data_IF_912832152780
#
_entry.id   IF_912832152780
#
_cell.length_a   1.000
_cell.length_b   1.000
_cell.length_c   1.000
_cell.angle_alpha   90.00
_cell.angle_beta   90.00
_cell.angle_gamma   90.00
#
_symmetry.space_group_name_H-M   'P 1'
#
loop_
_entity.id
_entity.type
_entity.pdbx_description
1 polymer ?
#
# COMPACT_ATOMS: atom_id res chain seq x y z
N UNK A 1 1.43 14.57 -18.66
CA UNK A 1 2.52 14.45 -16.93
C UNK A 1 1.46 14.28 -16.13
N UNK A 2 1.62 13.21 -15.56
CA UNK A 2 0.79 13.26 -14.11
C UNK A 2 1.44 13.86 -13.26
N UNK A 3 0.89 14.02 -11.43
CA UNK A 3 1.20 15.08 -10.99
C UNK A 3 0.48 14.34 -9.66
N UNK A 4 1.33 13.47 -8.16
CA UNK A 4 0.54 13.67 -7.35
C UNK A 4 0.57 14.60 -6.47
N UNK A 5 -0.79 15.15 -5.84
CA UNK A 5 -0.21 16.09 -5.54
C UNK A 5 0.36 15.48 -3.59
N UNK A 6 1.69 16.74 -3.55
CA UNK A 6 2.74 16.08 -2.50
C UNK A 6 1.70 17.00 -0.85
N UNK A 7 1.58 16.08 0.14
CA UNK A 7 1.01 16.30 1.23
C UNK A 7 2.21 16.46 2.19
N UNK A 8 3.81 16.87 1.64
CA UNK A 8 5.01 16.58 2.41
C UNK A 8 4.72 17.14 3.95
N UNK A 9 3.90 18.57 4.00
CA UNK A 9 4.06 18.64 5.36
C UNK A 9 3.10 17.87 6.56
N UNK A 10 1.97 16.90 6.07
CA UNK A 10 1.66 15.92 6.88
C UNK A 10 2.30 14.94 6.60
N UNK A 11 3.24 14.06 5.74
CA UNK A 11 3.51 12.99 5.86
C UNK A 11 5.23 13.03 6.28
N UNK A 12 5.18 14.35 6.35
CA UNK A 12 6.85 14.70 7.50
C UNK A 12 6.82 14.49 8.41
N UNK A 13 5.35 14.88 9.23
CA UNK A 13 5.00 14.96 10.82
C UNK A 13 4.51 13.58 10.63
N UNK A 14 3.76 13.03 9.82
CA UNK A 14 3.48 11.04 10.14
C UNK A 14 4.66 10.11 10.15
N UNK A 15 5.74 10.64 9.37
CA UNK A 15 7.09 10.06 9.43
C UNK A 15 7.55 10.49 10.81
N UNK A 16 7.71 11.74 11.08
CA UNK A 16 8.56 11.89 12.65
C UNK A 16 7.55 11.24 13.67
N UNK A 17 6.74 11.13 13.59
CA UNK A 17 6.03 10.72 14.81
C UNK A 17 5.59 9.25 14.85
N UNK A 18 5.68 8.49 13.60
CA UNK A 18 5.77 6.71 13.57
C UNK A 18 7.11 6.57 13.77
N UNK A 19 8.92 7.75 13.35
CA UNK A 19 9.72 6.88 13.55
C UNK A 19 9.95 6.88 15.23
N UNK A 20 9.48 7.42 16.51
CA UNK A 20 9.31 7.25 17.42
C UNK A 20 8.74 6.22 18.52
N UNK A 21 7.72 5.56 17.23
CA UNK A 21 6.57 4.62 17.82
C UNK A 21 7.92 3.37 17.85
N UNK A 22 8.53 3.36 17.37
CA UNK A 22 9.80 2.05 17.17
C UNK A 22 10.96 2.12 17.69
N UNK A 23 11.62 3.48 18.90
CA UNK A 23 12.45 3.30 19.42
C UNK A 23 12.33 3.76 20.85
N UNK A 24 12.78 3.16 22.13
CA UNK A 24 13.42 3.82 23.17
C UNK A 24 13.49 5.32 23.26
N UNK A 25 12.82 5.81 24.06
CA UNK A 25 12.17 7.37 24.03
C UNK A 25 13.70 8.50 24.41
N UNK A 26 14.63 7.92 24.71
CA UNK A 26 15.97 8.54 24.86
C UNK A 26 16.39 8.50 23.64
N UNK A 27 16.24 7.41 22.42
CA UNK A 27 16.88 7.53 21.20
C UNK A 27 15.82 8.75 20.58
N UNK A 28 14.27 8.68 20.34
CA UNK A 28 13.62 9.06 20.04
C UNK A 28 13.80 10.65 20.24
N UNK A 29 13.91 10.91 21.21
CA UNK A 29 14.47 12.31 21.47
C UNK A 29 15.01 12.91 20.80
N UNK A 30 16.24 12.15 20.44
CA UNK A 30 17.50 12.54 19.79
C UNK A 30 17.53 12.72 18.38
N UNK A 31 16.72 11.98 17.78
CA UNK A 31 16.56 11.82 16.09
C UNK A 31 14.91 12.91 16.24
N UNK A 32 13.95 12.88 17.20
CA UNK A 32 12.82 13.61 16.85
C UNK A 32 12.37 14.40 18.87
N UNK A 33 12.90 15.46 18.42
CA UNK A 33 12.83 16.54 19.88
C UNK A 33 11.53 16.32 20.35
N UNK A 34 10.99 16.09 21.51
CA UNK A 34 9.65 16.67 21.67
C UNK A 34 9.17 17.56 20.99
N UNK A 35 9.55 18.54 21.29
CA UNK A 35 8.91 19.90 20.33
C UNK A 35 8.34 19.89 19.00
N UNK A 36 9.34 19.12 18.62
CA UNK A 36 9.10 18.49 16.77
C UNK A 36 8.18 18.04 16.85
N UNK A 37 8.14 16.62 17.80
CA UNK A 37 6.74 15.73 18.29
C UNK A 37 5.35 16.59 18.29
N UNK A 38 5.47 17.51 19.19
CA UNK A 38 4.53 18.20 19.70
C UNK A 38 3.92 18.73 18.78
N UNK A 39 4.43 19.60 17.50
CA UNK A 39 4.09 20.15 16.49
C UNK A 39 3.27 19.42 15.60
N UNK A 40 4.13 18.20 15.11
CA UNK A 40 3.97 17.12 14.34
C UNK A 40 2.85 16.95 14.36
N UNK A 41 2.49 16.20 15.94
CA UNK A 41 0.86 16.19 16.25
C UNK A 41 -0.36 17.02 15.98
N UNK A 42 0.13 18.19 16.23
CA UNK A 42 -0.90 19.71 15.35
C UNK A 42 -0.74 19.84 14.32
N UNK A 43 0.00 19.29 13.64
CA UNK A 43 -0.25 19.58 12.21
C UNK A 43 -1.23 18.19 11.41
N UNK A 44 -0.99 17.00 11.88
CA UNK A 44 -2.00 15.95 11.78
C UNK A 44 -2.80 15.95 12.48
N UNK A 45 -3.30 16.36 13.60
CA UNK A 45 -4.77 17.18 14.34
C UNK A 45 -5.05 17.83 12.97
N UNK A 46 -4.70 19.23 13.21
CA UNK A 46 -5.38 20.23 12.33
C UNK A 46 -5.63 19.45 10.91
N UNK A 47 -5.02 18.53 10.23
CA UNK A 47 -5.46 17.71 8.99
C UNK A 47 -6.34 17.02 8.90
N UNK A 48 -6.37 15.93 10.23
CA UNK A 48 -7.41 15.46 10.36
C UNK A 48 -9.28 15.76 10.63
N UNK A 49 -8.83 16.87 11.14
CA UNK A 49 -10.03 17.77 11.86
C UNK A 49 -10.58 18.56 10.46
N UNK A 50 -9.82 18.62 9.32
CA UNK A 50 -10.28 19.20 8.43
C UNK A 50 -10.41 21.10 8.88
N UNK A 51 -9.66 21.12 9.68
CA UNK A 51 -9.82 22.64 10.10
C UNK A 51 -9.31 23.52 8.98
N UNK A 52 -8.45 23.22 7.80
CA UNK A 52 -7.25 23.45 7.01
C UNK A 52 -8.03 23.00 5.51
N UNK A 53 -9.57 23.27 5.65
CA UNK A 53 -9.87 23.23 3.99
C UNK A 53 -9.73 24.07 3.15
N UNK A 54 -8.27 23.11 2.00
CA UNK A 54 -7.48 23.92 1.29
C UNK A 54 -8.84 24.80 0.37
N UNK A 55 -8.15 25.50 -0.56
CA UNK A 55 -9.47 26.39 -1.42
C UNK A 55 -9.78 25.20 -2.34
N UNK A 56 -9.31 24.00 -2.59
CA UNK A 56 -10.36 23.32 -3.60
C UNK A 56 -10.24 22.09 -2.41
N UNK A 57 -10.94 22.20 -1.26
CA UNK A 57 -12.06 20.65 -0.98
C UNK A 57 -10.84 20.10 -0.07
N UNK A 58 -11.91 18.93 0.43
CA UNK A 58 -11.38 17.99 1.97
C UNK A 58 -10.11 17.67 1.66
N UNK A 59 -9.30 17.76 2.39
CA UNK A 59 -7.69 17.23 2.48
C UNK A 59 -8.03 15.82 2.31
N UNK A 60 -7.07 14.93 1.28
CA UNK A 60 -7.19 13.39 1.05
C UNK A 60 -5.28 13.67 0.65
N UNK A 61 -4.88 12.44 1.25
CA UNK A 61 -3.63 11.45 1.20
C UNK A 61 -3.55 10.93 -0.27
N UNK A 62 -3.41 11.07 -0.69
CA UNK A 62 -2.88 10.97 -2.11
C UNK A 62 -2.06 9.23 -2.40
N UNK A 63 -1.48 9.26 -1.28
CA UNK A 63 -1.04 8.03 -1.24
C UNK A 63 -0.98 7.24 -0.07
N UNK A 64 -0.84 5.77 0.10
CA UNK A 64 -0.83 4.68 1.04
C UNK A 64 0.32 4.32 1.06
N UNK A 65 1.45 4.04 2.51
CA UNK A 65 2.90 3.62 2.43
C UNK A 65 2.47 2.55 4.07
N UNK A 66 3.18 1.80 3.42
CA UNK A 66 3.72 0.57 3.82
C UNK A 66 5.25 0.30 3.86
N UNK A 67 5.80 0.30 5.23
CA UNK A 67 7.43 0.32 5.44
C UNK A 67 7.69 -1.70 5.42
N UNK A 68 8.71 -2.21 5.09
CA UNK A 68 9.17 -3.75 5.10
C UNK A 68 8.47 -4.44 4.38
N UNK A 69 7.67 -3.62 3.22
CA UNK A 69 6.96 -4.81 2.51
C UNK A 69 5.23 -4.19 2.03
N UNK A 70 4.64 -5.26 1.08
CA UNK A 70 3.67 -4.60 -0.23
C UNK A 70 2.40 -5.34 0.92
N UNK A 71 1.50 -4.82 1.13
CA UNK A 71 0.36 -5.33 1.90
C UNK A 71 -0.45 -5.82 0.83
N UNK A 72 -1.06 -7.26 1.05
CA UNK A 72 -1.32 -7.81 0.20
C UNK A 72 -2.66 -7.49 -0.57
N UNK A 73 -3.78 -6.79 0.38
CA UNK A 73 -4.84 -6.21 -0.26
C UNK A 73 -4.68 -5.50 -1.30
N UNK A 74 -3.28 -4.40 -1.41
CA UNK A 74 -3.26 -3.72 -2.40
C UNK A 74 -2.80 -4.49 -3.70
N UNK A 75 -2.30 -5.60 -3.96
CA UNK A 75 -2.27 -6.28 -5.20
C UNK A 75 -3.88 -6.73 -5.83
N UNK A 76 -4.99 -6.16 -5.19
CA UNK A 76 -6.12 -6.65 -5.57
C UNK A 76 -6.40 -4.88 -6.30
N UNK A 77 -5.18 -4.07 -6.61
CA UNK A 77 -5.86 -2.91 -7.49
C UNK A 77 -5.44 -3.04 -8.68
N UNK A 78 -4.04 -3.66 -8.26
CA UNK A 78 -3.55 -3.83 -10.04
C UNK A 78 -3.73 -5.22 -10.68
N UNK A 79 -2.52 -5.02 -12.50
CA UNK A 79 -2.89 -6.55 -12.75
C UNK A 79 -1.54 -6.78 -13.06
N UNK A 80 -1.04 -7.92 -13.30
CA UNK A 80 0.23 -8.23 -13.47
C UNK A 80 1.08 -8.01 -14.99
N UNK A 81 0.10 -7.37 -15.83
CA UNK A 81 0.30 -7.40 -17.36
C UNK A 81 0.77 -5.75 -17.13
N UNK A 82 0.32 -4.50 -16.39
CA UNK A 82 0.27 -3.80 -15.49
C UNK A 82 1.57 -3.23 -15.23
N UNK A 83 3.13 -4.13 -15.45
CA UNK A 83 4.14 -4.10 -14.23
C UNK A 83 5.09 -3.64 -15.46
N UNK A 84 5.88 -2.61 -14.47
CA UNK A 84 6.97 -1.55 -15.20
C UNK A 84 8.27 -2.22 -13.74
N UNK A 85 9.36 -3.26 -14.28
CA UNK A 85 10.13 -3.44 -13.69
C UNK A 85 11.40 -2.41 -14.75
N UNK A 86 12.95 -1.99 -13.70
CA UNK A 86 14.37 -1.78 -14.09
C UNK A 86 14.84 -2.85 -12.86
N UNK A 87 15.56 -3.38 -13.68
CA UNK A 87 16.83 -3.95 -13.02
C UNK A 87 18.12 -3.23 -13.10
N UNK A 88 18.50 -1.77 -13.38
CA UNK A 88 19.77 -1.27 -13.90
C UNK A 88 20.43 -0.83 -12.48
N UNK A 89 21.42 -0.92 -12.09
CA UNK A 89 22.16 -0.55 -10.71
C UNK A 89 21.97 1.10 -10.56
N UNK A 90 21.94 1.29 -9.59
CA UNK A 90 21.55 3.01 -9.55
C UNK A 90 20.00 3.74 -9.94
N UNK A 91 19.14 2.79 -10.51
CA UNK A 91 18.26 2.98 -11.17
C UNK A 91 16.75 2.17 -10.98
N UNK A 92 16.87 1.07 -9.78
CA UNK A 92 16.08 -0.30 -10.05
C UNK A 92 14.79 0.85 -9.34
N UNK A 93 14.05 -0.21 -10.19
CA UNK A 93 12.04 0.03 -9.99
C UNK A 93 11.53 -1.29 -10.12
N UNK A 94 10.17 -1.15 -9.06
CA UNK A 94 9.07 -2.20 -9.68
C UNK A 94 8.02 -1.41 -9.14
N UNK A 95 7.23 -1.37 -10.18
CA UNK A 95 5.97 -0.38 -10.03
C UNK A 95 4.63 -1.22 -11.04
N UNK A 96 3.60 -0.91 -10.66
CA UNK A 96 2.21 -1.25 -11.34
C UNK A 96 1.67 -0.16 -11.35
N UNK A 97 1.56 0.24 -12.58
CA UNK A 97 0.58 1.60 -12.99
C UNK A 97 -0.80 1.31 -13.77
N UNK A 98 -1.93 1.31 -13.43
CA UNK A 98 -3.22 1.71 -14.31
C UNK A 98 -3.87 2.93 -14.24
N UNK A 99 -5.13 2.25 -14.53
CA UNK A 99 -6.33 3.58 -14.63
C UNK A 99 -6.93 3.78 -13.26
N UNK A 100 -7.09 4.42 -12.06
CA UNK A 100 -8.18 4.11 -11.53
C UNK A 100 -9.58 3.76 -11.44
N UNK A 101 -9.91 3.77 -12.73
CA UNK A 101 -11.05 3.61 -13.39
C UNK A 101 -10.96 1.54 -13.38
N UNK A 102 -9.98 0.99 -13.77
CA UNK A 102 -9.46 -0.34 -13.87
C UNK A 102 -9.80 -0.76 -12.12
N UNK A 103 -8.77 0.19 -11.41
CA UNK A 103 -8.14 -0.43 -9.97
C UNK A 103 -9.53 -0.19 -9.03
N UNK A 104 -10.78 0.48 -9.23
CA UNK A 104 -11.80 0.65 -8.85
C UNK A 104 -12.88 -0.28 -8.72
N UNK A 105 -12.49 -0.92 -10.00
CA UNK A 105 -13.84 -2.23 -10.74
C UNK A 105 -12.91 -2.84 -10.29
N UNK A 106 -11.52 -3.77 -10.31
CA UNK A 106 -10.87 -4.58 -9.17
C UNK A 106 -11.38 -4.55 -7.87
N UNK A 107 -10.72 -3.71 -7.11
CA UNK A 107 -11.14 -3.58 -5.66
C UNK A 107 -13.11 -3.58 -5.49
N UNK A 108 -13.86 -3.14 -6.00
CA UNK A 108 -15.69 -3.53 -5.85
C UNK A 108 -15.53 -4.97 -6.04
N UNK A 109 -15.18 -5.38 -7.24
CA UNK A 109 -14.98 -7.22 -7.10
C UNK A 109 -14.55 -7.78 -6.22
N UNK A 110 -13.24 -7.38 -6.13
CA UNK A 110 -12.86 -7.65 -5.09
C UNK A 110 -13.23 -8.00 -3.38
N UNK A 111 -13.78 -6.83 -3.20
CA UNK A 111 -14.67 -7.28 -1.79
C UNK A 111 -15.95 -7.83 -2.15
N UNK A 112 -16.64 -7.45 -3.22
CA UNK A 112 -18.32 -8.78 -3.58
C UNK A 112 -17.88 -10.12 -3.24
N UNK A 113 -16.43 -10.50 -3.83
CA UNK A 113 -15.96 -12.32 -3.86
C UNK A 113 -16.07 -12.50 -2.46
N UNK A 114 -14.68 -11.54 -2.08
CA UNK A 114 -14.21 -11.83 -0.53
C UNK A 114 -15.69 -11.56 0.67
N UNK A 115 -16.69 -10.41 0.50
CA UNK A 115 -17.96 -10.42 1.34
C UNK A 115 -18.70 -11.79 0.75
N UNK A 116 -18.37 -12.41 0.05
CA UNK A 116 -19.76 -14.17 -0.51
C UNK A 116 -19.25 -14.56 -0.08
N UNK A 117 -17.57 -15.30 0.26
CA UNK A 117 -16.82 -16.03 0.00
C UNK A 117 -16.62 -16.06 1.84
N UNK A 118 -16.26 -15.43 2.20
CA UNK A 118 -16.10 -15.25 4.06
C UNK A 118 -16.63 -13.79 5.00
N UNK A 119 -17.42 -13.63 4.53
CA UNK A 119 -17.97 -12.53 5.00
C UNK A 119 -17.19 -11.00 5.32
N UNK A 120 -17.56 -10.76 6.47
CA UNK A 120 -17.00 -9.18 6.80
C UNK A 120 -15.79 -9.80 7.99
N UNK A 121 -14.70 -10.32 7.03
CA UNK A 121 -13.39 -10.35 7.67
C UNK A 121 -12.04 -9.54 7.58
N UNK A 122 -11.44 -9.80 8.11
CA UNK A 122 -11.16 -8.09 8.23
C UNK A 122 -10.26 -7.87 7.06
N UNK A 123 -9.69 -9.08 6.17
CA UNK A 123 -9.41 -8.67 4.90
C UNK A 123 -10.14 -8.04 3.89
N UNK A 124 -11.68 -8.47 4.18
CA UNK A 124 -12.71 -7.86 3.31
C UNK A 124 -12.90 -6.50 3.53
N UNK A 125 -12.97 -5.98 4.90
CA UNK A 125 -12.86 -4.66 5.40
C UNK A 125 -11.96 -4.00 4.84
N UNK A 126 -10.65 -4.45 4.97
CA UNK A 126 -9.36 -3.73 4.31
C UNK A 126 -9.23 -3.63 2.73
N UNK A 127 -9.49 -4.57 2.25
CA UNK A 127 -9.95 -4.09 0.74
C UNK A 127 -10.94 -3.46 0.31
N UNK A 128 -12.04 -3.02 0.84
CA UNK A 128 -13.43 -2.12 1.73
C UNK A 128 -12.73 -0.70 1.66
N UNK A 129 -11.73 -0.05 2.48
CA UNK A 129 -11.30 0.37 2.81
C UNK A 129 -10.54 1.33 1.88
N UNK A 130 -9.60 0.16 0.91
CA UNK A 130 -8.78 0.53 -0.05
C UNK A 130 -9.66 0.80 -1.30
N UNK A 131 -11.01 0.40 -1.64
CA UNK A 131 -11.84 0.88 -2.34
C UNK A 131 -12.55 1.78 -2.33
N UNK A 132 -12.80 2.71 -0.90
CA UNK A 132 -13.04 3.68 -0.47
C UNK A 132 -12.05 5.17 -0.98
N UNK A 133 -11.05 4.74 -0.33
CA UNK A 133 -10.13 5.53 -0.56
C UNK A 133 -9.97 5.88 -1.87
N UNK A 134 -9.71 4.94 -2.89
CA UNK A 134 -9.77 5.11 -4.58
C UNK A 134 -10.97 5.71 -4.92
N UNK A 135 -11.91 5.71 -4.43
CA UNK A 135 -12.83 6.64 -4.84
C UNK A 135 -12.86 7.93 -4.62
N UNK A 136 -12.17 8.12 -3.99
CA UNK A 136 -12.24 9.79 -3.27
C UNK A 136 -11.79 10.44 -4.73
N UNK A 137 -10.99 10.13 -5.72
CA UNK A 137 -10.05 10.87 -6.50
C UNK A 137 -10.76 11.23 -7.94
N UNK A 138 -10.47 11.88 -8.41
CA UNK A 138 -10.74 11.96 -10.06
C UNK A 138 -11.23 10.66 -10.84
N UNK A 139 -12.10 10.26 -11.72
CA UNK A 139 -12.19 9.02 -12.06
C UNK A 139 -11.39 8.76 -13.18
N UNK A 140 -10.38 9.63 -13.92
CA UNK A 140 -9.47 9.71 -14.96
C UNK A 140 -7.87 9.72 -14.32
N UNK A 141 -8.02 9.83 -13.24
CA UNK A 141 -6.70 9.06 -12.05
C UNK A 141 -6.14 8.44 -12.68
N UNK A 142 -4.44 8.17 -12.13
CA UNK A 142 -4.57 7.08 -12.08
C UNK A 142 -3.59 6.15 -10.75
N UNK A 143 -3.54 5.13 -10.69
CA UNK A 143 -2.98 4.45 -9.55
C UNK A 143 -1.66 3.84 -9.89
N UNK A 144 -0.33 4.45 -8.83
CA UNK A 144 0.21 3.23 -8.82
C UNK A 144 0.76 2.39 -7.38
N UNK A 145 1.34 1.41 -7.99
CA UNK A 145 1.82 0.61 -6.73
C UNK A 145 3.40 0.80 -6.80
N UNK A 146 4.09 1.36 -6.02
CA UNK A 146 5.44 1.59 -5.84
C UNK A 146 6.20 0.68 -4.80
N UNK A 147 7.12 -0.37 -5.02
CA UNK A 147 7.67 -0.99 -4.07
C UNK A 147 8.64 -0.04 -3.56
N UNK A 148 9.04 1.03 -3.92
CA UNK A 148 9.80 2.48 -3.41
C UNK A 148 11.64 1.51 -3.21
N UNK A 149 11.60 1.55 -1.70
CA UNK A 149 13.06 1.41 -1.56
C UNK A 149 13.20 -0.24 -1.39
N UNK A 150 12.10 -1.27 -1.52
CA UNK A 150 11.96 -2.68 -1.50
C UNK A 150 12.97 -2.94 -2.68
N UNK A 151 12.90 -2.45 -3.53
CA UNK A 151 13.74 -3.21 -4.88
C UNK A 151 15.37 -2.87 -4.47
N UNK A 152 15.77 -2.26 -3.91
CA UNK A 152 17.18 -2.38 -3.36
C UNK A 152 17.52 -3.61 -2.43
N UNK A 153 16.48 -3.95 -1.22
CA UNK A 153 16.61 -5.26 -0.60
C UNK A 153 16.62 -6.16 -0.95
N UNK A 154 16.22 -6.65 -2.50
CA UNK A 154 15.82 -7.51 -2.77
C UNK A 154 16.56 -8.01 -4.45
N UNK A 155 16.84 -9.27 -4.66
CA UNK A 155 17.74 -9.83 -5.87
C UNK A 155 16.60 -9.33 -7.34
N UNK A 156 17.67 -8.84 -8.34
CA UNK A 156 17.38 -9.06 -9.73
C UNK A 156 16.20 -10.05 -9.89
N UNK A 157 16.51 -11.51 -9.66
CA UNK A 157 15.76 -12.68 -9.78
C UNK A 157 14.11 -12.98 -9.07
N UNK A 158 14.76 -12.22 -7.63
CA UNK A 158 13.55 -11.96 -7.03
C UNK A 158 12.09 -11.37 -7.54
N UNK A 159 12.70 -10.24 -7.87
CA UNK A 159 12.31 -9.10 -8.44
C UNK A 159 11.81 -9.41 -9.97
N UNK A 160 12.03 -9.87 -10.63
CA UNK A 160 11.91 -10.56 -11.58
C UNK A 160 10.84 -12.00 -11.34
N UNK A 161 10.70 -12.65 -10.49
CA UNK A 161 9.88 -13.90 -10.52
C UNK A 161 8.62 -13.25 -9.31
N UNK A 162 8.76 -12.13 -9.27
CA UNK A 162 7.20 -11.62 -9.07
C UNK A 162 6.04 -11.36 -9.31
N UNK A 163 5.37 -12.62 -9.16
CA UNK A 163 4.11 -12.75 -9.37
C UNK A 163 2.84 -12.25 -8.75
N UNK A 164 2.92 -11.64 -7.07
CA UNK A 164 2.01 -11.40 -6.57
C UNK A 164 0.64 -10.74 -7.10
N UNK A 165 0.64 -10.19 -7.68
CA UNK A 165 -0.65 -9.77 -8.29
C UNK A 165 -1.69 -10.87 -9.02
N UNK A 166 -0.44 -11.75 -9.53
CA UNK A 166 -1.25 -13.24 -10.17
C UNK A 166 -1.58 -13.67 -9.41
N UNK A 167 -1.22 -14.13 -8.01
CA UNK A 167 -1.52 -15.16 -6.93
C UNK A 167 -2.77 -14.54 -6.11
N UNK A 168 -2.92 -12.75 -6.16
CA UNK A 168 -4.42 -12.76 -5.67
C UNK A 168 -5.47 -12.90 -6.43
N UNK A 169 -4.79 -12.23 -7.77
CA UNK A 169 -6.28 -12.58 -8.60
C UNK A 169 -6.39 -14.26 -8.99
N UNK A 170 -5.38 -15.07 -8.80
CA UNK A 170 -5.89 -16.36 -8.65
C UNK A 170 -6.55 -16.73 -7.29
N UNK A 171 -6.50 -16.47 -6.03
CA UNK A 171 -6.99 -16.40 -5.04
C UNK A 171 -8.59 -16.04 -4.90
N UNK A 172 -8.95 -14.98 -5.42
CA UNK A 172 -10.33 -14.11 -5.97
C UNK A 172 -10.82 -14.91 -6.94
N UNK A 173 -10.34 -15.69 -7.54
CA UNK A 173 -10.96 -16.43 -8.84
C UNK A 173 -11.47 -17.66 -8.18
N UNK A 174 -10.71 -18.33 -7.49
CA UNK A 174 -10.81 -19.66 -6.89
C UNK A 174 -12.05 -19.68 -6.01
N UNK A 175 -12.35 -18.24 -4.53
CA UNK A 175 -13.46 -18.20 -4.06
C UNK A 175 -14.20 -17.48 -4.57
N UNK A 176 -14.48 -16.72 -5.90
CA UNK A 176 -15.90 -16.43 -6.50
C UNK A 176 -16.48 -17.95 -7.68
N UNK A 177 -15.50 -19.20 -7.56
CA UNK A 177 -16.00 -20.42 -8.17
C UNK A 177 -16.35 -21.48 -6.87
N UNK A 178 -16.11 -21.21 -5.80
CA UNK A 178 -15.95 -21.87 -4.91
C UNK A 178 -14.83 -22.92 -4.39
N UNK A 179 -13.80 -22.57 -5.38
CA UNK A 179 -12.83 -23.53 -5.30
C UNK A 179 -11.72 -22.95 -4.26
N UNK A 180 -12.19 -23.68 -2.87
CA UNK A 180 -11.24 -23.34 -1.68
C UNK A 180 -9.89 -23.50 -1.80
N UNK A 181 -9.43 -24.61 -2.42
CA UNK A 181 -8.24 -25.42 -2.43
C UNK A 181 -7.74 -24.65 -3.51
N UNK A 182 -7.70 -24.12 -4.66
CA UNK A 182 -7.14 -23.08 -5.16
C UNK A 182 -7.25 -22.08 -4.44
N UNK A 183 -7.83 -21.09 -4.12
CA UNK A 183 -7.72 -20.13 -2.97
C UNK A 183 -6.74 -20.20 -2.12
N UNK A 184 -7.04 -21.28 -1.45
CA UNK A 184 -6.19 -21.66 -0.47
C UNK A 184 -4.21 -21.79 -0.24
N UNK A 185 -4.26 -22.21 -1.87
CA UNK A 185 -2.69 -22.50 -2.60
C UNK A 185 -2.38 -21.59 -2.95
N UNK A 186 -2.85 -20.18 -3.43
CA UNK A 186 -2.37 -19.03 -3.99
C UNK A 186 -2.43 -18.29 -2.27
N UNK A 187 -3.02 -18.38 -1.98
CA UNK A 187 -2.64 -17.71 -0.67
C UNK A 187 -1.46 -17.81 0.33
N UNK A 188 -1.29 -19.01 0.30
CA UNK A 188 0.12 -19.75 1.24
C UNK A 188 1.25 -18.98 0.28
N UNK A 189 1.02 -19.64 -1.30
CA UNK A 189 2.28 -19.18 -1.83
C UNK A 189 2.58 -17.43 -1.61
N UNK A 190 1.50 -16.74 -1.52
CA UNK A 190 1.91 -14.94 -1.57
C UNK A 190 2.21 -14.83 0.01
N UNK A 191 1.51 -15.52 0.89
CA UNK A 191 2.31 -15.17 2.42
C UNK A 191 2.93 -15.95 2.55
N UNK A 192 4.02 -16.83 2.08
CA UNK A 192 5.24 -17.68 1.73
C UNK A 192 6.46 -16.33 1.48
N UNK A 193 5.65 -15.87 -0.13
CA UNK A 193 6.71 -14.92 -0.36
C UNK A 193 7.25 -13.92 0.21
N UNK A 194 6.07 -13.26 1.05
CA UNK A 194 6.55 -11.58 1.99
C UNK A 194 6.27 -12.22 3.11
N UNK A 195 6.54 -13.10 3.51
CA UNK A 195 6.91 -13.44 4.74
C UNK A 195 8.47 -13.87 4.74
N UNK A 196 9.53 -14.23 4.04
CA UNK A 196 10.79 -14.05 3.49
C UNK A 196 10.99 -12.44 3.30
N UNK A 197 10.35 -11.75 3.01
CA UNK A 197 10.87 -9.86 2.88
C UNK A 197 10.95 -9.59 3.99
N UNK A 198 9.45 -9.77 5.28
CA UNK A 198 9.69 -9.60 6.17
C UNK A 198 10.52 -9.89 7.49
N UNK A 199 10.79 -10.88 6.93
CA UNK A 199 12.09 -11.35 7.88
C UNK A 199 13.46 -10.43 7.61
N UNK A 200 13.71 -9.99 6.30
CA UNK A 200 15.27 -9.06 6.17
C UNK A 200 14.76 -7.77 6.82
N UNK A 201 13.56 -7.14 7.30
CA UNK A 201 12.91 -6.27 8.58
C UNK A 201 14.14 -6.61 9.82
N UNK A 202 14.19 -7.57 10.31
CA UNK A 202 14.20 -8.35 11.71
C UNK A 202 15.74 -8.11 11.85
N UNK A 203 16.26 -8.56 10.49
CA UNK A 203 18.17 -8.90 10.10
C UNK A 203 18.24 -6.95 10.21
N UNK A 204 18.05 -6.35 10.55
CA UNK A 204 18.25 -4.44 10.58
C UNK A 204 18.42 -4.28 11.87
#
# INVERSE_FOLDING_TARGET
MLVCPWNLRVRVAEAALSARDGVPSVLADAFVPPILAGQAKAIVEDWRSGARVLEHGVPRVHEQIATWGVPLRWFVFVDAEERELVTRRGRRALRYRTEISKARRRAHRGVSVLRKSVGDAPITEAVEEGARWLEEFHPRSVVELDYGGLVDLLSDEVLEADDSPKLVAAGLAGLSRGDADAATEAYEKLVSRWRAVQLLERCN
#
